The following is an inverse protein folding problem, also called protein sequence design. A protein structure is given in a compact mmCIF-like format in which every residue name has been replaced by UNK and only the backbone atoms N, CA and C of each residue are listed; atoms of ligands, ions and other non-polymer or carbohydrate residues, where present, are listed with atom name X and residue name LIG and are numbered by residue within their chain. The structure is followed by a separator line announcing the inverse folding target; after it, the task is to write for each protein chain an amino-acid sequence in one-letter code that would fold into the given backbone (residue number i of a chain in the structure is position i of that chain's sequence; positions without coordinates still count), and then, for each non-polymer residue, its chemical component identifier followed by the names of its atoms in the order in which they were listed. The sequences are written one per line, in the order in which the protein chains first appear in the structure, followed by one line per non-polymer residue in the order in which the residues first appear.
data_IF_710623264258
#
_entry.id   IF_710623264258
#
_cell.length_a   1.000
_cell.length_b   1.000
_cell.length_c   1.000
_cell.angle_alpha   90.00
_cell.angle_beta   90.00
_cell.angle_gamma   90.00
#
_symmetry.space_group_name_H-M   'P 1'
#
loop_
_entity.id
_entity.type
_entity.pdbx_description
1 polymer ?
#
# COMPACT_ATOMS: atom_id res chain seq x y z
N UNK A 1 28.10 -4.40 12.31
CA UNK A 1 26.62 -4.76 12.96
C UNK A 1 25.47 -4.31 11.60
N UNK A 2 24.82 -5.13 11.18
CA UNK A 2 23.37 -3.93 10.60
C UNK A 2 22.68 -4.00 11.85
N UNK A 3 21.93 -2.59 11.88
CA UNK A 3 21.29 -2.61 13.42
C UNK A 3 19.73 -3.01 12.56
N UNK A 4 18.60 -3.37 13.16
CA UNK A 4 17.34 -3.76 13.29
C UNK A 4 16.48 -2.66 12.10
N UNK A 5 17.13 -1.21 12.29
CA UNK A 5 16.26 -0.40 11.73
C UNK A 5 17.18 -0.15 10.17
N UNK A 6 18.34 -0.37 10.16
CA UNK A 6 19.09 -0.47 8.18
C UNK A 6 18.29 -1.93 7.83
N UNK A 7 17.82 -2.72 8.32
CA UNK A 7 17.47 -4.00 7.73
C UNK A 7 16.05 -3.38 7.42
N UNK A 8 15.20 -2.49 8.36
CA UNK A 8 13.76 -2.17 7.83
C UNK A 8 13.84 -0.96 6.71
N UNK A 9 14.59 -0.22 6.79
CA UNK A 9 15.17 0.98 5.56
C UNK A 9 15.51 0.38 4.47
N UNK A 10 16.01 -0.83 4.37
CA UNK A 10 16.35 -1.81 3.10
C UNK A 10 15.47 -2.29 2.50
N UNK A 11 14.99 -2.83 3.47
CA UNK A 11 13.19 -3.51 3.03
C UNK A 11 12.22 -2.70 2.25
N UNK A 12 11.74 -1.36 2.99
CA UNK A 12 10.93 -0.11 2.40
C UNK A 12 11.80 0.55 0.85
N UNK A 13 13.09 0.52 1.25
CA UNK A 13 13.70 1.23 -0.22
C UNK A 13 13.41 -0.21 -1.45
N UNK A 14 13.73 -1.65 -0.71
CA UNK A 14 13.21 -2.82 -1.42
C UNK A 14 11.87 -2.65 -2.27
N UNK A 15 11.00 -2.10 -2.08
CA UNK A 15 9.79 -1.94 -1.68
C UNK A 15 9.92 -0.67 -2.85
N UNK A 16 10.46 0.71 -2.56
CA UNK A 16 10.27 1.34 -3.70
C UNK A 16 10.31 0.44 -5.17
N UNK A 17 12.09 -0.01 -5.23
CA UNK A 17 12.03 -0.89 -6.24
C UNK A 17 11.43 -1.55 -7.03
N UNK A 18 10.66 -2.33 -6.14
CA UNK A 18 9.58 -2.99 -6.85
C UNK A 18 8.18 -2.52 -7.28
N UNK A 19 8.10 -1.46 -6.43
CA UNK A 19 7.00 -0.30 -7.44
C UNK A 19 7.25 0.11 -8.78
N UNK A 20 8.73 0.59 -9.20
CA UNK A 20 9.32 0.67 -10.21
C UNK A 20 9.23 -0.70 -11.70
N UNK A 21 9.70 -1.78 -10.46
CA UNK A 21 9.63 -2.90 -11.51
C UNK A 21 8.04 -3.20 -12.04
N UNK A 22 7.37 -2.82 -11.86
CA UNK A 22 5.71 -2.59 -11.53
C UNK A 22 5.06 -2.29 -13.03
N UNK A 23 6.17 -0.78 -12.89
CA UNK A 23 6.00 -0.04 -14.37
C UNK A 23 6.67 -0.42 -15.62
N UNK A 24 7.73 -0.92 -15.09
CA UNK A 24 8.56 -1.35 -16.21
C UNK A 24 7.65 -2.68 -16.71
N UNK A 25 7.39 -3.44 -16.24
CA UNK A 25 6.67 -4.64 -16.54
C UNK A 25 5.42 -4.46 -17.51
N UNK A 26 4.92 -3.34 -17.07
CA UNK A 26 3.88 -2.69 -17.95
C UNK A 26 3.95 -1.97 -18.76
N UNK A 27 5.12 -1.85 -19.05
CA UNK A 27 5.67 -1.22 -20.12
C UNK A 27 6.82 -1.72 -21.34
N UNK A 28 6.61 -2.91 -20.28
CA UNK A 28 7.88 -4.01 -21.72
C UNK A 28 6.96 -5.87 -22.07
N UNK A 29 5.80 -6.06 -20.74
CA UNK A 29 5.45 -6.87 -21.23
C UNK A 29 3.62 -6.85 -20.70
N UNK A 30 3.12 -5.71 -20.89
CA UNK A 30 1.72 -5.63 -20.43
C UNK A 30 1.29 -6.71 -19.82
N UNK A 31 0.26 -6.96 -20.36
CA UNK A 31 -1.31 -8.30 -20.19
C UNK A 31 -0.36 -9.42 -19.92
N UNK A 32 0.44 -10.04 -20.31
CA UNK A 32 1.36 -11.06 -20.17
C UNK A 32 2.07 -11.10 -18.64
N UNK A 33 2.56 -9.82 -18.11
CA UNK A 33 3.18 -9.26 -16.77
C UNK A 33 2.67 -10.09 -15.82
N UNK A 34 1.56 -10.35 -15.75
CA UNK A 34 0.50 -10.43 -14.82
C UNK A 34 0.62 -11.35 -13.80
N UNK A 35 1.21 -12.61 -14.19
CA UNK A 35 1.69 -13.34 -13.14
C UNK A 35 2.86 -13.11 -12.63
N UNK A 36 4.30 -12.30 -13.01
CA UNK A 36 5.05 -11.58 -12.49
C UNK A 36 4.38 -10.11 -11.32
N UNK A 37 3.52 -9.55 -12.15
CA UNK A 37 2.67 -8.48 -10.88
C UNK A 37 2.29 -8.97 -9.96
N UNK A 38 2.10 -10.01 -9.56
CA UNK A 38 1.43 -11.20 -8.78
C UNK A 38 2.31 -10.82 -7.62
N UNK A 39 3.59 -11.87 -8.12
CA UNK A 39 4.67 -12.27 -7.52
C UNK A 39 5.56 -11.29 -6.67
N UNK A 40 5.63 -9.91 -7.58
CA UNK A 40 6.15 -8.56 -6.86
C UNK A 40 4.98 -7.84 -5.80
N UNK A 41 3.89 -7.90 -6.39
CA UNK A 41 2.84 -7.68 -5.24
C UNK A 41 2.79 -8.68 -3.89
N UNK A 42 3.05 -9.68 -4.22
CA UNK A 42 2.87 -10.57 -2.71
C UNK A 42 4.44 -9.97 -2.04
N UNK A 43 5.70 -10.11 -2.64
CA UNK A 43 6.79 -9.96 -2.33
C UNK A 43 6.87 -8.10 -1.47
N UNK A 44 6.17 -7.44 -2.25
CA UNK A 44 6.30 -6.26 -1.66
C UNK A 44 5.16 -5.90 -0.16
N UNK A 45 4.18 -6.57 0.10
CA UNK A 45 3.03 -6.86 1.02
C UNK A 45 3.76 -7.49 2.11
N UNK A 46 4.87 -8.86 1.65
CA UNK A 46 5.53 -9.53 2.73
C UNK A 46 6.77 -8.87 2.80
N UNK A 47 7.40 -7.96 2.34
CA UNK A 47 8.31 -6.77 3.21
C UNK A 47 7.35 -5.80 4.24
N UNK A 48 6.38 -5.63 3.52
CA UNK A 48 5.88 -4.35 4.48
C UNK A 48 5.72 -5.30 6.23
N UNK A 49 4.93 -6.75 6.22
CA UNK A 49 4.99 -6.98 7.17
C UNK A 49 5.97 -7.86 7.93
N UNK A 50 7.09 -7.49 7.15
CA UNK A 50 8.68 -7.93 7.85
C UNK A 50 9.20 -6.93 8.71
N UNK A 51 9.22 -5.42 8.16
CA UNK A 51 9.27 -4.01 8.63
C UNK A 51 8.51 -3.54 10.10
N UNK A 52 7.22 -3.86 9.82
CA UNK A 52 6.78 -3.77 11.13
C UNK A 52 6.69 -4.47 11.66
N UNK A 53 7.30 -5.57 11.64
CA UNK A 53 7.42 -6.35 12.71
C UNK A 53 8.95 -6.30 13.32
N UNK A 54 10.45 -5.84 12.91
CA UNK A 54 11.82 -5.59 13.15
C UNK A 54 11.28 -4.31 13.73
N UNK A 55 10.87 -2.83 13.22
CA UNK A 55 10.66 -1.99 13.85
C UNK A 55 10.44 -1.87 15.10
N UNK A 56 9.12 -2.70 15.66
CA UNK A 56 8.14 -2.87 16.76
C UNK A 56 9.28 -3.46 17.64
N UNK A 57 10.20 -4.25 17.28
CA UNK A 57 11.10 -4.97 18.36
C UNK A 57 11.70 -4.24 18.99
N UNK A 58 12.27 -3.12 18.67
CA UNK A 58 13.31 -2.14 18.19
C UNK A 58 12.78 -1.21 19.67
N UNK A 59 13.20 -0.89 21.06
CA UNK A 59 13.02 -0.58 22.44
C UNK A 59 13.26 0.93 22.27
N UNK A 60 14.08 1.53 21.17
CA UNK A 60 14.33 2.92 21.11
C UNK A 60 13.64 3.45 20.16
N UNK A 61 12.66 4.94 20.99
CA UNK A 61 12.40 5.87 19.77
C UNK A 61 13.16 6.51 19.25
N UNK A 62 13.82 6.06 18.08
CA UNK A 62 14.46 7.18 17.38
C UNK A 62 13.63 6.98 16.13
N UNK A 63 13.26 8.03 15.78
CA UNK A 63 12.39 8.72 14.13
C UNK A 63 13.66 8.22 12.96
N UNK A 64 13.51 7.15 11.71
CA UNK A 64 14.49 7.21 11.17
C UNK A 64 13.50 7.59 9.67
N UNK A 65 14.30 8.87 8.95
CA UNK A 65 13.76 9.61 7.72
C UNK A 65 12.74 8.58 6.60
N UNK A 66 13.52 7.35 6.19
CA UNK A 66 12.99 6.32 6.52
C UNK A 66 11.63 5.67 6.52
N UNK A 67 11.33 5.35 7.71
CA UNK A 67 10.76 4.61 8.16
C UNK A 67 9.41 6.05 8.44
N UNK A 68 9.67 7.16 8.62
CA UNK A 68 8.44 8.12 8.64
C UNK A 68 8.12 8.55 7.30
N UNK A 69 8.45 7.79 6.15
CA UNK A 69 7.96 8.37 4.61
C UNK A 69 7.63 6.58 4.38
N UNK A 70 6.78 5.85 4.79
CA UNK A 70 6.86 4.00 4.83
C UNK A 70 5.40 4.47 3.86
N UNK A 71 4.23 5.60 4.31
CA UNK A 71 3.31 5.85 2.99
C UNK A 71 3.26 5.87 2.40
N UNK A 72 4.61 6.80 2.39
CA UNK A 72 4.69 7.65 0.85
C UNK A 72 5.26 6.37 -0.07
N UNK A 73 6.66 5.34 0.52
CA UNK A 73 6.50 4.26 -0.48
C UNK A 73 5.91 3.50 -0.98
N UNK A 74 4.82 3.68 0.17
CA UNK A 74 3.22 2.25 -0.16
C UNK A 74 2.56 3.15 -1.49
N UNK A 75 2.18 4.41 -0.83
CA UNK A 75 1.86 5.33 -2.32
C UNK A 75 2.91 5.19 -3.16
N UNK A 76 3.77 5.12 -3.53
CA UNK A 76 4.88 5.13 -4.90
C UNK A 76 4.86 3.49 -5.43
N UNK A 77 4.53 2.27 -4.68
CA UNK A 77 4.00 1.01 -4.96
C UNK A 77 2.61 1.03 -5.68
N UNK A 78 2.02 1.71 -4.92
CA UNK A 78 0.29 1.61 -5.52
C UNK A 78 -0.18 2.55 -6.79
N UNK A 79 1.05 3.62 -7.00
CA UNK A 79 1.21 4.64 -8.11
C UNK A 79 1.72 3.44 -9.09
N UNK A 80 3.04 2.45 -8.92
CA UNK A 80 3.73 1.43 -10.20
C UNK A 80 2.50 0.25 -10.21
N UNK A 81 1.84 0.50 -9.18
CA UNK A 81 0.47 -0.61 -9.80
C UNK A 81 -0.99 -0.26 -10.51
N UNK A 82 -1.12 1.20 -10.49
CA UNK A 82 -1.94 1.60 -10.98
C UNK A 82 -1.50 2.19 -12.30
N UNK A 83 0.04 2.17 -12.49
CA UNK A 83 0.51 3.00 -14.07
C UNK A 83 1.19 1.03 -15.10
N UNK A 84 1.29 0.26 -14.35
CA UNK A 84 0.94 -1.17 -14.31
C UNK A 84 -0.33 -1.60 -15.31
N UNK A 85 -1.75 -1.46 -14.19
CA UNK A 85 -3.06 -1.56 -14.59
C UNK A 85 -3.12 -0.52 -16.10
N UNK A 86 -2.64 0.16 -16.02
CA UNK A 86 -3.26 1.08 -17.07
C UNK A 86 -2.11 0.50 -18.58
N UNK A 87 -1.08 0.15 -18.51
CA UNK A 87 -0.44 0.21 -19.28
C UNK A 87 -0.36 -1.13 -20.12
N UNK A 88 -0.88 -1.79 -18.93
CA UNK A 88 -1.25 -3.47 -19.83
C UNK A 88 -2.38 -3.67 -20.21
N UNK A 89 -3.93 -2.33 -20.20
CA UNK A 89 -4.90 -2.35 -20.14
C UNK A 89 -5.78 -2.70 -19.96
N UNK A 90 -5.69 -3.28 -18.30
CA UNK A 90 -6.68 -3.36 -17.23
C UNK A 90 -7.99 -2.07 -17.56
N UNK A 91 -7.14 -0.72 -17.17
CA UNK A 91 -7.69 -0.01 -16.58
C UNK A 91 -7.63 1.09 -17.79
N UNK A 92 -8.98 2.05 -18.17
CA UNK A 92 -8.75 2.77 -18.98
C UNK A 92 -8.36 4.21 -18.66
N UNK A 93 -7.38 4.48 -19.49
CA UNK A 93 -6.24 5.91 -19.25
C UNK A 93 -7.39 7.49 -18.16
N UNK A 94 -8.30 7.51 -19.19
CA UNK A 94 -9.20 8.46 -19.00
C UNK A 94 -10.22 8.66 -16.94
N UNK A 95 -10.49 7.22 -17.11
CA UNK A 95 -10.89 6.94 -15.53
C UNK A 95 -9.74 6.87 -14.49
N UNK A 96 -8.61 6.44 -14.72
CA UNK A 96 -7.51 7.04 -13.97
C UNK A 96 -7.08 8.34 -13.97
N UNK A 97 -6.80 8.85 -14.62
CA UNK A 97 -6.71 10.46 -14.73
C UNK A 97 -7.59 10.93 -13.92
N UNK A 98 -8.87 10.72 -14.38
CA UNK A 98 -9.78 11.41 -13.32
C UNK A 98 -10.18 11.00 -11.44
N UNK A 99 -9.40 9.98 -11.65
CA UNK A 99 -9.11 9.30 -10.45
C UNK A 99 -7.88 9.66 -9.55
N UNK A 100 -6.85 9.98 -10.11
CA UNK A 100 -5.53 11.13 -9.66
C UNK A 100 -5.81 12.24 -9.13
N UNK A 101 -7.05 12.88 -10.13
CA UNK A 101 -6.93 14.37 -10.34
C UNK A 101 -8.24 14.45 -8.88
N UNK A 102 -9.22 13.67 -8.88
CA UNK A 102 -10.01 13.50 -7.25
C UNK A 102 -9.44 13.40 -6.45
N UNK A 103 -8.33 12.37 -6.12
CA UNK A 103 -7.74 11.89 -5.14
C UNK A 103 -6.13 13.24 -4.62
N UNK A 104 -5.75 13.68 -5.66
CA UNK A 104 -4.74 14.87 -5.49
C UNK A 104 -5.40 16.11 -4.98
N UNK A 105 -6.75 15.90 -5.69
CA UNK A 105 -7.45 17.47 -5.15
C UNK A 105 -8.16 17.06 -3.62
N UNK A 106 -8.49 15.64 -3.23
CA UNK A 106 -8.52 15.14 -1.53
C UNK A 106 -7.07 15.94 -0.69
N UNK A 107 -6.44 14.81 -1.38
CA UNK A 107 -4.93 15.12 -0.45
C UNK A 107 -4.50 16.56 -0.37
N UNK A 108 -4.71 17.32 -1.22
CA UNK A 108 -4.57 19.04 -1.45
C UNK A 108 -5.22 19.81 -0.17
N UNK A 109 -6.55 19.33 -0.13
CA UNK A 109 -7.58 20.00 0.36
C UNK A 109 -7.59 19.74 1.86
N UNK A 110 -7.37 18.46 2.27
CA UNK A 110 -7.51 18.06 3.47
C UNK A 110 -5.83 17.95 4.71
N UNK A 111 -5.02 17.24 3.76
CA UNK A 111 -3.58 17.22 4.23
C UNK A 111 -3.29 16.56 4.77
N UNK A 112 -4.55 15.58 5.37
CA UNK A 112 -3.79 14.55 6.24
C UNK A 112 -3.54 13.05 5.24
N UNK A 113 -2.37 13.19 5.20
CA UNK A 113 -1.97 11.88 4.11
C UNK A 113 -2.39 10.59 4.67
N UNK A 114 -1.96 10.24 6.01
CA UNK A 114 -2.29 9.08 6.90
C UNK A 114 -3.20 7.87 6.48
N UNK A 115 -4.60 8.78 6.85
CA UNK A 115 -5.94 7.93 6.46
C UNK A 115 -6.20 8.29 4.89
N UNK A 116 -6.07 9.22 3.86
CA UNK A 116 -6.20 9.44 3.09
C UNK A 116 -5.25 9.03 2.09
N UNK A 117 -4.16 8.46 2.22
CA UNK A 117 -3.46 8.03 1.34
C UNK A 117 -3.85 5.95 1.31
N UNK A 118 -3.94 5.47 2.59
CA UNK A 118 -4.73 4.28 2.60
C UNK A 118 -5.55 4.24 2.15
N UNK A 119 -6.47 5.18 1.61
CA UNK A 119 -7.70 5.26 1.25
C UNK A 119 -7.55 5.00 -0.07
N UNK A 120 -6.73 5.89 -0.62
CA UNK A 120 -6.35 6.22 -2.08
C UNK A 120 -5.91 4.69 -2.39
N UNK A 121 -4.63 3.85 -2.24
CA UNK A 121 -4.59 2.57 -2.60
C UNK A 121 -5.18 1.70 -2.17
N UNK A 122 -6.40 1.34 -1.33
CA UNK A 122 -7.01 0.38 -1.47
C UNK A 122 -8.09 -0.16 -2.56
N UNK A 123 -8.60 0.99 -2.87
CA UNK A 123 -9.57 0.96 -4.33
C UNK A 123 -8.38 0.05 -5.70
N UNK A 124 -7.13 0.51 -5.92
CA UNK A 124 -6.10 0.16 -6.50
C UNK A 124 -5.42 -1.10 -6.33
N UNK A 125 -5.21 -1.51 -5.13
CA UNK A 125 -5.21 -3.27 -4.71
C UNK A 125 -5.99 -3.97 -5.02
N UNK A 126 -7.64 -3.88 -4.30
CA UNK A 126 -8.60 -4.37 -4.44
C UNK A 126 -9.20 -4.72 -6.15
N UNK A 127 -9.00 -3.95 -6.83
CA UNK A 127 -9.16 -3.61 -8.40
C UNK A 127 -8.14 -4.65 -8.95
N UNK A 128 -6.94 -4.63 -8.87
CA UNK A 128 -5.85 -5.57 -9.06
C UNK A 128 -6.00 -7.33 -8.43
N UNK A 129 -6.25 -7.79 -7.39
CA UNK A 129 -6.75 -8.93 -6.87
C UNK A 129 -8.31 -8.96 -8.02
N UNK A 130 -9.22 -8.25 -8.17
CA UNK A 130 -9.99 -8.74 -8.82
C UNK A 130 -9.39 -9.21 -10.52
N UNK A 131 -8.75 -8.44 -11.01
CA UNK A 131 -7.74 -8.48 -12.47
C UNK A 131 -7.35 -9.97 -12.34
N UNK A 132 -5.95 -10.06 -11.38
CA UNK A 132 -5.85 -11.41 -11.18
C UNK A 132 -6.27 -12.77 -10.80
N UNK A 133 -7.09 -12.51 -10.24
CA UNK A 133 -8.40 -13.61 -10.02
C UNK A 133 -9.16 -13.42 -11.03
N UNK A 134 -9.59 -12.78 -11.83
CA UNK A 134 -10.27 -12.81 -13.20
C UNK A 134 -9.57 -13.06 -14.49
N UNK A 135 -8.20 -12.97 -14.96
CA UNK A 135 -7.73 -13.16 -15.74
C UNK A 135 -6.33 -14.36 -15.75
N UNK A 136 -6.00 -14.68 -14.40
CA UNK A 136 -5.03 -15.74 -14.41
C UNK A 136 -5.13 -16.28 -12.60
N UNK A 137 -6.83 -16.95 -12.49
CA UNK A 137 -7.20 -17.60 -11.43
C UNK A 137 -6.42 -18.31 -10.65
N UNK A 138 -5.45 -19.37 -10.95
CA UNK A 138 -4.30 -20.52 -10.74
C UNK A 138 -3.48 -19.60 -9.82
N UNK A 139 -2.69 -18.19 -10.18
CA UNK A 139 -2.10 -17.29 -9.49
C UNK A 139 -2.65 -16.51 -8.91
N UNK A 140 -4.19 -15.85 -9.23
CA UNK A 140 -4.60 -14.91 -8.08
C UNK A 140 -4.96 -16.07 -7.15
N UNK A 141 -5.22 -17.21 -6.79
CA UNK A 141 -5.31 -18.04 -5.64
C UNK A 141 -3.76 -17.32 -4.60
N UNK A 142 -2.84 -16.97 -5.41
CA UNK A 142 -1.49 -16.89 -4.47
C UNK A 142 -1.92 -15.82 -3.55
N UNK A 143 -2.34 -14.72 -4.31
CA UNK A 143 -2.42 -13.41 -3.28
C UNK A 143 -3.80 -13.73 -2.35
N UNK A 144 -4.71 -14.77 -2.31
CA UNK A 144 -5.85 -14.40 -1.15
C UNK A 144 -5.06 -15.30 -0.04
N UNK A 145 -5.02 -16.65 -0.83
CA UNK A 145 -3.39 -17.36 0.49
C UNK A 145 -2.80 -17.09 1.14
N UNK A 146 -2.29 -15.79 0.51
CA UNK A 146 -0.96 -14.72 1.31
C UNK A 146 -1.85 -13.76 1.98
N UNK A 147 -2.82 -13.26 1.59
CA UNK A 147 -3.82 -12.35 2.74
C UNK A 147 -4.16 -12.99 3.87
N UNK A 148 -5.04 -14.45 3.60
CA UNK A 148 -5.16 -14.82 4.80
C UNK A 148 -4.08 -15.54 5.19
N UNK A 149 -2.69 -15.77 5.28
CA UNK A 149 -1.28 -15.97 5.77
C UNK A 149 -1.20 -14.94 6.52
N UNK A 150 -1.22 -13.44 5.92
CA UNK A 150 -1.11 -12.45 6.40
C UNK A 150 -1.89 -11.66 7.76
N UNK A 151 -3.11 -12.37 7.85
CA UNK A 151 -4.30 -12.02 8.86
C UNK A 151 -4.13 -12.90 9.28
N UNK A 152 -3.82 -14.20 9.92
CA UNK A 152 -3.42 -15.03 10.91
C UNK A 152 -2.53 -14.39 11.75
N UNK A 153 -1.40 -14.43 11.00
CA UNK A 153 0.47 -13.68 11.41
C UNK A 153 0.26 -12.53 12.02
N UNK A 154 -1.10 -11.74 11.88
CA UNK A 154 -0.66 -10.55 12.30
C UNK A 154 -2.52 -10.22 13.16
N UNK A 155 -3.01 -11.68 13.48
CA UNK A 155 -4.14 -11.96 14.30
C UNK A 155 -3.74 -11.20 15.65
N UNK A 156 -3.09 -11.92 15.90
CA UNK A 156 -2.67 -11.64 17.90
C UNK A 156 -2.69 -9.76 17.69
N UNK A 157 -2.55 -9.21 16.96
CA UNK A 157 -2.85 -7.68 16.90
C UNK A 157 -3.91 -6.63 16.51
N UNK A 158 -4.20 -7.39 15.45
CA UNK A 158 -5.57 -6.99 14.54
C UNK A 158 -6.64 -6.59 15.78
N UNK A 159 -7.08 -7.52 17.09
CA UNK A 159 -8.26 -6.88 17.68
C UNK A 159 -7.77 -5.91 18.91
N UNK A 160 -6.98 -5.71 18.76
CA UNK A 160 -6.07 -4.60 20.73
C UNK A 160 -5.92 -3.40 19.96
N UNK A 161 -4.77 -3.37 18.57
CA UNK A 161 -4.26 -2.00 18.13
C UNK A 161 -4.78 -2.07 16.65
N UNK A 162 -5.16 -2.45 16.19
CA UNK A 162 -6.10 -1.81 14.42
C UNK A 162 -7.05 -1.42 14.10
N UNK A 163 -7.60 -2.35 15.10
CA UNK A 163 -9.12 -2.13 14.85
C UNK A 163 -9.61 -0.20 16.14
N UNK A 164 -8.76 0.17 17.56
CA UNK A 164 -8.85 0.63 17.88
C UNK A 164 -8.63 2.09 17.72
N UNK A 165 -6.65 1.56 17.03
CA UNK A 165 -6.75 3.11 16.61
C UNK A 165 -7.45 3.52 15.11
N UNK A 166 -7.92 2.91 14.63
CA UNK A 166 -8.69 2.86 13.63
C UNK A 166 -9.82 3.75 13.47
N UNK A 167 -10.69 2.99 15.22
CA UNK A 167 -11.66 3.74 15.28
C UNK A 167 -11.53 5.04 16.17
N UNK A 168 -10.37 5.24 16.74
CA UNK A 168 -9.70 6.48 17.35
C UNK A 168 -9.46 7.84 16.43
N UNK A 169 -9.11 7.21 15.51
CA UNK A 169 -8.06 7.79 14.11
C UNK A 169 -9.50 8.41 13.49
N UNK A 170 -10.67 7.73 12.89
CA UNK A 170 -11.99 8.21 12.69
C UNK A 170 -12.85 9.22 13.04
N UNK A 171 -12.83 9.01 14.77
CA UNK A 171 -13.26 9.83 15.68
C UNK A 171 -12.63 11.33 15.81
N UNK A 172 -11.08 11.28 15.72
CA UNK A 172 -10.09 12.29 15.78
C UNK A 172 -10.34 13.27 14.43
N UNK A 173 -10.76 12.75 13.72
CA UNK A 173 -11.28 13.39 12.25
C UNK A 173 -12.44 14.02 11.99
N UNK A 174 -13.58 13.34 12.99
CA UNK A 174 -14.52 13.62 12.64
C UNK A 174 -14.95 15.02 13.95
N UNK A 175 -14.26 14.51 15.05
CA UNK A 175 -14.35 16.01 15.96
C UNK A 175 -13.50 17.44 15.58
N UNK A 176 -12.36 17.10 15.15
CA UNK A 176 -11.46 17.74 14.20
C UNK A 176 -12.25 18.48 13.08
N UNK A 177 -13.31 17.99 12.50
CA UNK A 177 -14.04 18.15 11.79
C UNK A 177 -15.12 19.63 12.38
N UNK A 178 -15.81 19.09 13.36
CA UNK A 178 -16.84 20.31 14.29
C UNK A 178 -16.03 21.36 14.81
N UNK A 179 -14.95 21.34 15.55
CA UNK A 179 -13.88 22.42 15.24
C UNK A 179 -13.41 22.84 14.12
N UNK A 180 -13.44 22.73 13.02
CA UNK A 180 -13.50 23.69 11.52
C UNK A 180 -14.68 24.41 11.66
N UNK A 181 -15.99 23.70 11.58
CA UNK A 181 -17.19 24.08 11.34
C UNK A 181 -17.87 25.44 11.81
N UNK A 182 -16.91 26.15 12.70
CA UNK A 182 -17.85 27.14 13.14
C UNK A 182 -17.35 28.56 12.98
N UNK A 183 -16.48 28.83 11.61
CA UNK A 183 -16.24 30.15 11.43
C UNK A 183 -16.98 30.03 10.11
#
# INVERSE_FOLDING_TARGET
MLTAKQVADFVTLFRAFLGLSLVWLGLTEGSLGLHKAVLIMITAWTGDMIDGKIARRTKNYYHTWIGDHDLEIDMAVSCGLLVYLITSGYINVWITCFYVLFWAFILWRWKNFNVLGMLCQAPIYGYFIWVAMTRLPNVGIWILVWMVVGVIITWPQFPEQVVPGFLKGLREFWINREEVGED
#
